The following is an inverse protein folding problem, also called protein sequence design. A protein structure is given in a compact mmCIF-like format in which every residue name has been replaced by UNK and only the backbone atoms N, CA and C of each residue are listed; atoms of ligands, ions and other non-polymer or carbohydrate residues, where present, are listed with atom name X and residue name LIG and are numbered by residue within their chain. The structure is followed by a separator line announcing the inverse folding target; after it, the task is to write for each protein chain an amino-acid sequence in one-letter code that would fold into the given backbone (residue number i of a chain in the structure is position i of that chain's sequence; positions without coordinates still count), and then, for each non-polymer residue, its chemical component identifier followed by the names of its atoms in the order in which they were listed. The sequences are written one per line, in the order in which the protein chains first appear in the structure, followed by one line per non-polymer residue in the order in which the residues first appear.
data_IF_817069498356
#
_entry.id   IF_817069498356
#
_cell.length_a   1.000
_cell.length_b   1.000
_cell.length_c   1.000
_cell.angle_alpha   90.00
_cell.angle_beta   90.00
_cell.angle_gamma   90.00
#
_symmetry.space_group_name_H-M   'P 1'
#
loop_
_entity.id
_entity.type
_entity.pdbx_description
1 polymer ?
#
# COMPACT_ATOMS: atom_id res chain seq x y z
N UNK A 1 -57.16 -16.87 12.83
CA UNK A 1 -56.22 -15.96 12.68
C UNK A 1 -55.30 -16.11 13.50
N UNK A 2 -54.35 -16.75 13.37
CA UNK A 2 -52.84 -16.97 14.57
C UNK A 2 -52.32 -15.70 14.45
N UNK A 3 -52.13 -14.76 15.77
CA UNK A 3 -51.50 -14.34 16.44
C UNK A 3 -50.35 -14.64 15.75
N UNK A 4 -49.37 -13.94 15.13
CA UNK A 4 -47.84 -14.60 15.38
C UNK A 4 -47.19 -13.88 16.70
N UNK A 5 -46.36 -14.58 17.44
CA UNK A 5 -45.39 -14.62 18.66
C UNK A 5 -45.24 -12.87 18.33
N UNK A 6 -45.19 -12.07 19.86
CA UNK A 6 -44.91 -10.75 19.93
C UNK A 6 -43.35 -10.70 19.14
N UNK A 7 -42.06 -11.77 19.33
CA UNK A 7 -40.89 -11.85 18.61
C UNK A 7 -40.75 -11.76 17.08
N UNK A 8 -41.89 -12.49 16.75
CA UNK A 8 -41.90 -12.36 15.11
C UNK A 8 -42.10 -11.10 14.66
N UNK A 9 -42.82 -10.50 15.07
CA UNK A 9 -43.20 -8.93 15.04
C UNK A 9 -41.64 -7.91 14.97
N UNK A 10 -41.02 -8.15 16.11
CA UNK A 10 -40.00 -7.71 16.37
C UNK A 10 -38.80 -7.88 15.94
N UNK A 11 -38.92 -8.91 14.82
CA UNK A 11 -37.16 -9.22 14.55
C UNK A 11 -36.28 -9.97 15.57
N UNK A 12 -36.68 -10.03 16.82
CA UNK A 12 -35.94 -10.80 17.68
C UNK A 12 -34.58 -11.69 17.70
N UNK A 13 -34.95 -13.06 16.58
CA UNK A 13 -34.09 -14.14 16.50
C UNK A 13 -32.98 -13.49 15.43
N UNK A 14 -33.49 -12.95 14.20
CA UNK A 14 -32.36 -12.21 13.66
C UNK A 14 -31.65 -10.97 14.13
N UNK A 15 -31.40 -10.26 14.58
CA UNK A 15 -31.05 -9.73 16.01
C UNK A 15 -30.29 -10.10 16.73
N UNK A 16 -30.86 -11.26 17.72
CA UNK A 16 -29.82 -12.03 18.25
C UNK A 16 -29.02 -12.72 17.65
N UNK A 17 -29.10 -13.08 16.36
CA UNK A 17 -27.76 -13.63 15.57
C UNK A 17 -26.94 -12.56 14.81
N UNK A 18 -27.24 -11.27 14.88
CA UNK A 18 -26.33 -10.41 14.69
C UNK A 18 -25.34 -10.18 15.53
N UNK A 19 -26.44 -9.84 16.26
CA UNK A 19 -25.20 -9.71 18.04
C UNK A 19 -24.20 -10.58 17.93
N UNK A 20 -24.65 -11.61 17.99
CA UNK A 20 -23.30 -13.04 18.42
C UNK A 20 -22.58 -12.66 17.65
N UNK A 21 -22.54 -12.49 16.18
CA UNK A 21 -21.53 -12.05 15.18
C UNK A 21 -20.53 -11.14 15.78
N UNK A 22 -21.34 -9.85 16.32
CA UNK A 22 -20.79 -8.76 17.02
C UNK A 22 -19.55 -9.22 18.06
N UNK A 23 -20.62 -10.03 18.83
CA UNK A 23 -19.70 -10.42 20.14
C UNK A 23 -18.66 -11.56 20.31
N UNK A 24 -18.39 -12.15 18.56
CA UNK A 24 -17.60 -13.22 18.57
C UNK A 24 -16.36 -12.29 17.91
N UNK A 25 -16.72 -11.26 17.37
CA UNK A 25 -15.29 -10.39 16.75
C UNK A 25 -14.95 -9.51 17.40
N UNK A 26 -15.78 -9.24 18.86
CA UNK A 26 -15.27 -8.27 19.48
C UNK A 26 -14.29 -8.46 20.10
N UNK A 27 -14.11 -9.58 20.75
CA UNK A 27 -12.96 -10.73 21.75
C UNK A 27 -11.94 -11.19 20.81
N UNK A 28 -12.00 -11.10 19.56
CA UNK A 28 -11.09 -11.16 18.55
C UNK A 28 -9.55 -10.12 18.65
N UNK A 29 -8.51 -10.93 18.11
CA UNK A 29 -7.58 -9.92 18.35
C UNK A 29 -7.27 -8.88 17.20
N UNK A 30 -7.47 -7.65 17.28
CA UNK A 30 -7.48 -6.65 16.22
C UNK A 30 -6.31 -6.99 14.78
N UNK A 31 -6.45 -6.93 13.53
CA UNK A 31 -5.96 -7.38 12.12
C UNK A 31 -5.09 -5.87 12.06
N UNK A 32 -4.80 -5.00 12.90
CA UNK A 32 -4.11 -3.58 12.39
C UNK A 32 -2.72 -3.70 13.21
N UNK A 33 -1.75 -2.97 12.42
CA UNK A 33 -0.50 -2.81 12.47
C UNK A 33 -0.17 -0.94 13.11
N UNK A 34 0.73 -1.27 14.64
CA UNK A 34 0.74 -0.03 14.81
C UNK A 34 1.64 0.48 14.27
N UNK A 35 1.62 1.48 12.83
CA UNK A 35 2.24 2.46 12.66
C UNK A 35 2.97 3.55 13.29
N UNK A 36 3.87 4.38 13.89
CA UNK A 36 4.87 3.87 12.84
C UNK A 36 6.01 2.66 13.03
N UNK A 37 5.84 2.06 14.46
CA UNK A 37 6.59 1.05 15.31
C UNK A 37 6.40 -0.32 14.96
N UNK A 38 5.28 -0.82 13.74
CA UNK A 38 5.24 -1.98 13.63
C UNK A 38 5.00 -1.61 11.79
N UNK A 39 5.98 -2.37 10.97
CA UNK A 39 5.67 -2.27 9.49
C UNK A 39 5.49 -3.34 8.93
N UNK A 40 4.43 -3.30 7.70
CA UNK A 40 4.27 -4.65 6.75
C UNK A 40 5.57 -5.18 6.17
N UNK A 41 5.87 -5.90 6.28
CA UNK A 41 7.39 -6.76 5.21
C UNK A 41 6.94 -6.35 3.79
N UNK A 42 7.76 -5.55 3.24
CA UNK A 42 7.72 -4.87 1.86
C UNK A 42 8.21 -6.31 0.59
N UNK A 43 7.55 -6.40 -0.33
CA UNK A 43 7.91 -7.33 -1.05
C UNK A 43 9.49 -7.09 -1.93
N UNK A 44 9.92 -8.04 -1.86
CA UNK A 44 11.04 -7.89 -2.84
C UNK A 44 11.00 -6.75 -4.28
N UNK A 45 10.12 -7.31 -4.59
CA UNK A 45 9.65 -6.11 -6.09
C UNK A 45 9.44 -5.23 -5.50
N UNK A 46 8.60 -4.74 -4.58
CA UNK A 46 7.60 -3.57 -4.61
C UNK A 46 8.59 -2.41 -4.73
N UNK A 47 7.61 -1.42 -5.97
CA UNK A 47 7.80 0.06 -6.47
C UNK A 47 7.76 0.99 -5.64
N UNK A 48 9.30 1.42 -4.84
CA UNK A 48 9.11 2.31 -4.03
C UNK A 48 9.06 3.49 -4.76
N UNK A 49 9.75 4.70 -3.95
CA UNK A 49 10.55 5.96 -4.66
C UNK A 49 11.59 5.49 -5.67
N UNK A 50 11.51 6.21 -6.83
CA UNK A 50 12.47 6.41 -7.67
C UNK A 50 13.45 7.03 -7.13
N UNK A 51 14.65 5.85 -6.79
CA UNK A 51 15.86 6.86 -6.78
C UNK A 51 17.30 6.01 -7.69
N UNK A 52 17.92 7.30 -8.07
CA UNK A 52 19.47 6.57 -8.83
C UNK A 52 20.56 5.78 -8.26
N UNK A 53 20.56 4.79 -8.68
CA UNK A 53 21.59 3.82 -9.15
C UNK A 53 22.57 4.31 -8.80
N UNK A 54 23.40 4.11 -7.74
CA UNK A 54 25.01 4.62 -7.53
C UNK A 54 25.67 3.41 -7.80
N UNK A 55 27.07 4.17 -8.47
CA UNK A 55 28.16 2.87 -8.52
C UNK A 55 29.18 2.97 -7.32
N UNK A 56 30.48 2.35 -7.30
CA UNK A 56 30.85 1.83 -6.07
C UNK A 56 31.87 2.44 -6.14
N UNK A 57 31.59 4.29 -6.46
CA UNK A 57 32.75 5.18 -5.95
C UNK A 57 31.35 5.97 -5.60
N UNK A 58 30.35 5.54 -5.32
CA UNK A 58 28.63 6.50 -4.81
C UNK A 58 27.90 7.16 -5.65
N UNK A 59 28.86 7.82 -6.88
CA UNK A 59 28.29 8.37 -7.99
C UNK A 59 27.14 7.93 -8.67
N UNK A 60 26.67 8.34 -9.16
CA UNK A 60 24.68 8.34 -9.96
C UNK A 60 25.58 7.80 -11.50
N UNK A 61 24.97 5.93 -11.60
CA UNK A 61 25.18 5.63 -13.05
C UNK A 61 24.42 6.54 -14.22
N UNK A 62 23.54 7.28 -14.17
CA UNK A 62 22.71 7.85 -15.07
C UNK A 62 23.76 8.60 -15.66
N UNK A 63 23.84 8.34 -17.34
CA UNK A 63 24.03 8.88 -18.04
C UNK A 63 23.79 10.02 -19.28
N UNK A 64 22.57 10.16 -18.49
CA UNK A 64 21.36 11.49 -19.22
C UNK A 64 20.93 11.31 -20.41
N UNK A 65 21.09 9.60 -21.10
CA UNK A 65 20.56 9.46 -22.19
C UNK A 65 19.27 10.11 -22.62
N UNK A 66 18.51 10.16 -21.38
CA UNK A 66 16.93 10.71 -21.35
C UNK A 66 16.09 9.36 -22.00
N UNK A 67 16.28 8.32 -22.13
CA UNK A 67 15.55 6.91 -22.10
C UNK A 67 13.99 6.60 -21.01
N UNK A 68 14.36 7.36 -19.54
CA UNK A 68 13.65 6.64 -18.58
C UNK A 68 12.54 7.86 -18.88
N UNK A 69 12.99 9.25 -19.37
CA UNK A 69 11.70 10.07 -19.55
C UNK A 69 10.91 10.47 -20.53
N UNK A 70 11.62 9.67 -21.98
CA UNK A 70 10.46 9.18 -23.32
C UNK A 70 9.86 7.88 -22.60
N UNK A 71 10.23 6.82 -21.89
CA UNK A 71 9.54 5.65 -21.83
C UNK A 71 8.37 6.16 -20.28
N UNK A 72 8.52 7.23 -19.98
CA UNK A 72 7.69 7.49 -18.45
C UNK A 72 6.26 7.99 -19.11
N UNK A 73 5.28 6.93 -18.96
CA UNK A 73 3.86 7.23 -19.19
C UNK A 73 3.23 8.58 -18.60
N UNK A 74 3.39 8.87 -17.38
CA UNK A 74 2.71 10.37 -16.89
C UNK A 74 3.88 11.43 -17.16
N UNK A 75 5.04 11.38 -18.40
CA UNK A 75 5.63 12.40 -18.45
C UNK A 75 6.32 13.13 -17.10
N UNK A 76 5.96 12.21 -16.19
CA UNK A 76 6.50 12.64 -14.41
C UNK A 76 8.05 13.17 -14.75
N UNK A 77 8.92 12.82 -15.74
CA UNK A 77 10.65 12.98 -15.53
C UNK A 77 11.22 14.30 -16.91
N UNK A 78 11.73 15.14 -16.04
CA UNK A 78 12.32 16.52 -16.69
C UNK A 78 13.96 15.59 -16.73
N UNK A 79 14.70 15.99 -17.88
CA UNK A 79 16.59 15.87 -17.75
C UNK A 79 16.60 16.74 -18.37
N UNK A 80 17.94 17.22 -17.16
CA UNK A 80 18.91 18.50 -18.52
C UNK A 80 20.34 17.90 -17.68
N UNK A 81 21.07 17.94 -19.22
CA UNK A 81 22.36 17.44 -18.97
C UNK A 81 23.59 18.11 -18.76
N UNK A 82 24.22 17.97 -17.89
CA UNK A 82 25.53 18.52 -17.92
C UNK A 82 26.93 17.90 -17.93
N UNK A 83 27.71 18.57 -18.25
CA UNK A 83 29.43 17.87 -19.11
C UNK A 83 29.92 17.72 -17.04
N UNK A 84 30.16 16.47 -17.50
CA UNK A 84 31.22 16.01 -15.99
C UNK A 84 32.35 15.31 -16.27
N UNK A 85 33.63 15.81 -15.97
CA UNK A 85 35.00 15.46 -16.13
C UNK A 85 35.21 14.04 -15.96
N UNK A 86 34.13 13.25 -15.10
CA UNK A 86 34.51 11.79 -14.94
C UNK A 86 33.94 11.10 -16.12
N UNK A 87 34.64 9.91 -16.15
CA UNK A 87 34.30 9.19 -17.44
C UNK A 87 33.60 7.96 -16.33
N UNK A 88 31.74 7.77 -16.81
CA UNK A 88 30.69 6.46 -16.24
C UNK A 88 31.00 5.61 -17.07
N UNK A 89 31.02 4.22 -16.20
CA UNK A 89 31.09 3.07 -16.85
C UNK A 89 30.17 2.74 -16.93
#
# INVERSE_FOLDING_TARGET
MAKKTLGERLILPELIKGYSVTLKQLTRKPSTLSYPEERWTVAERFRGYPKLVQDEQGEAKCVACGLCAVVCPPNAIELQAHETSKVKE
#
